data_IF_330877431949
#
_entry.id   IF_330877431949
#
_cell.length_a   1.000
_cell.length_b   1.000
_cell.length_c   1.000
_cell.angle_alpha   90.00
_cell.angle_beta   90.00
_cell.angle_gamma   90.00
#
_symmetry.space_group_name_H-M   'P 1'
#
loop_
_entity.id
_entity.type
_entity.pdbx_description
1 polymer ?
#
# COMPACT_ATOMS: atom_id res chain seq x y z
N UNK A 1 0.31 9.49 -19.28
CA UNK A 1 1.15 8.03 -19.68
C UNK A 1 1.91 7.32 -18.77
N UNK A 2 1.66 6.43 -19.22
CA UNK A 2 2.11 5.15 -17.86
C UNK A 2 3.33 5.06 -18.20
N UNK A 3 4.44 5.11 -17.38
CA UNK A 3 5.80 4.89 -17.25
C UNK A 3 5.96 3.31 -17.37
N UNK A 4 5.48 3.12 -16.31
CA UNK A 4 5.88 1.40 -16.08
C UNK A 4 4.19 0.66 -15.35
N UNK A 5 4.42 -0.67 -15.69
CA UNK A 5 3.18 -1.64 -15.04
C UNK A 5 3.78 -2.70 -14.65
N UNK A 6 3.83 -3.32 -13.09
CA UNK A 6 4.00 -4.61 -12.64
C UNK A 6 2.40 -4.61 -12.28
N UNK A 7 1.68 -5.86 -12.69
CA UNK A 7 0.56 -6.57 -12.05
C UNK A 7 0.74 -7.32 -10.94
N UNK A 8 0.42 -7.84 -10.00
CA UNK A 8 -0.12 -9.10 -9.92
C UNK A 8 -1.23 -10.41 -10.76
N UNK A 9 0.16 -11.42 -10.49
CA UNK A 9 -1.10 -12.39 -11.63
C UNK A 9 -2.29 -12.65 -11.03
N UNK A 10 -3.03 -13.15 -12.09
CA UNK A 10 -4.78 -13.81 -11.38
C UNK A 10 -4.19 -15.00 -10.83
N UNK A 11 -3.85 -15.83 -11.19
CA UNK A 11 -4.01 -17.02 -10.55
C UNK A 11 -3.15 -17.13 -8.85
N UNK A 12 -1.46 -16.08 -8.97
CA UNK A 12 -1.68 -15.73 -7.37
C UNK A 12 -2.72 -15.17 -6.65
N UNK A 13 -3.12 -14.43 -6.98
CA UNK A 13 -4.15 -13.56 -6.21
C UNK A 13 -6.01 -14.66 -6.01
N UNK A 14 -5.71 -15.49 -7.29
CA UNK A 14 -6.45 -16.33 -6.72
C UNK A 14 -6.29 -17.15 -5.33
N UNK A 15 -4.68 -17.81 -5.72
CA UNK A 15 -4.31 -18.79 -4.59
C UNK A 15 -4.18 -18.17 -3.19
N UNK A 16 -3.66 -16.42 -2.99
CA UNK A 16 -3.72 -16.19 -1.67
C UNK A 16 -5.08 -15.91 -1.12
N UNK A 17 -5.61 -15.42 -2.35
CA UNK A 17 -7.02 -15.19 -1.60
C UNK A 17 -7.71 -16.45 -1.09
N UNK A 18 -7.63 -17.32 -1.39
CA UNK A 18 -8.20 -18.79 -1.20
C UNK A 18 -7.73 -19.48 0.15
N UNK A 19 -6.27 -19.16 0.43
CA UNK A 19 -5.23 -19.78 1.13
C UNK A 19 -5.62 -18.75 2.39
N UNK A 20 -6.12 -17.26 2.28
CA UNK A 20 -6.95 -16.35 3.29
C UNK A 20 -7.82 -17.02 3.84
N UNK A 21 -8.76 -17.35 2.83
CA UNK A 21 -10.22 -17.99 3.51
C UNK A 21 -10.37 -18.78 3.97
N UNK A 22 -9.30 -19.77 3.93
CA UNK A 22 -9.33 -21.10 4.79
C UNK A 22 -8.17 -20.54 5.89
N UNK A 23 -7.37 -19.31 6.41
CA UNK A 23 -6.63 -19.42 7.69
C UNK A 23 -7.91 -17.96 7.88
N UNK A 24 -8.55 -17.03 7.59
CA UNK A 24 -9.74 -16.25 7.91
C UNK A 24 -11.19 -16.18 7.12
N UNK A 25 -12.24 -17.10 7.19
CA UNK A 25 -13.11 -16.93 7.00
C UNK A 25 -13.91 -16.02 6.96
N UNK A 26 -14.43 -15.63 6.13
CA UNK A 26 -15.28 -14.38 5.94
C UNK A 26 -14.65 -13.20 5.67
N UNK A 27 -13.45 -13.39 5.38
CA UNK A 27 -11.94 -12.20 4.46
C UNK A 27 -13.68 -11.95 3.50
N UNK A 28 -13.05 -10.66 2.88
CA UNK A 28 -13.74 -9.97 1.48
C UNK A 28 -12.72 -9.65 1.06
N UNK A 29 -12.78 -9.51 -0.53
CA UNK A 29 -11.51 -8.95 -1.17
C UNK A 29 -12.58 -7.89 -2.17
N UNK A 30 -11.47 -7.28 -2.77
CA UNK A 30 -11.25 -6.00 -4.19
C UNK A 30 -10.21 -6.09 -4.74
N UNK A 31 -10.06 -6.31 -6.00
CA UNK A 31 -8.96 -5.85 -6.93
C UNK A 31 -9.31 -4.89 -7.54
N UNK A 32 -8.13 -4.12 -7.73
CA UNK A 32 -7.70 -2.81 -8.60
C UNK A 32 -7.22 -2.89 -10.34
N UNK A 33 -7.84 -2.83 -11.01
CA UNK A 33 -7.40 -3.41 -11.97
C UNK A 33 -7.22 -2.16 -13.34
N UNK A 34 -7.27 -2.44 -14.40
CA UNK A 34 -6.62 -1.01 -15.70
C UNK A 34 -6.35 -0.41 -15.05
N UNK A 35 -4.85 0.33 -14.66
CA UNK A 35 -4.78 1.22 -14.14
C UNK A 35 -5.55 2.37 -13.07
N UNK A 36 -5.63 1.08 -12.15
CA UNK A 36 -6.98 2.03 -11.22
C UNK A 36 -7.81 2.71 -11.54
N UNK A 37 -8.70 2.48 -12.67
CA UNK A 37 -10.02 2.85 -13.04
C UNK A 37 -10.88 1.78 -12.94
N UNK A 38 -10.77 0.42 -12.63
CA UNK A 38 -11.68 -0.56 -12.20
C UNK A 38 -11.42 -1.31 -10.75
N UNK A 39 -12.64 -1.11 -10.10
CA UNK A 39 -12.83 -1.73 -8.83
C UNK A 39 -13.62 -2.89 -8.79
N UNK A 40 -12.84 -4.07 -8.98
CA UNK A 40 -14.15 -5.58 -8.61
C UNK A 40 -14.61 -6.17 -7.38
N UNK A 41 -15.11 -5.57 -6.25
CA UNK A 41 -15.63 -5.88 -5.29
C UNK A 41 -16.18 -7.23 -5.14
N UNK A 42 -15.94 -7.88 -3.77
CA UNK A 42 -16.96 -9.08 -3.85
C UNK A 42 -17.96 -8.57 -2.92
N UNK A 43 -19.24 -9.48 -3.07
CA UNK A 43 -20.67 -9.06 -2.32
C UNK A 43 -20.12 -8.95 -1.14
N UNK A 44 -20.79 -8.23 -0.30
CA UNK A 44 -20.36 -7.96 1.22
C UNK A 44 -19.31 -6.76 1.39
N UNK A 45 -18.47 -6.63 0.44
CA UNK A 45 -17.06 -6.00 0.51
C UNK A 45 -17.58 -4.50 0.61
N UNK A 46 -17.98 -4.16 0.03
CA UNK A 46 -18.62 -2.70 -0.05
C UNK A 46 -19.52 -2.16 1.79
N UNK A 47 -20.43 -3.05 2.79
CA UNK A 47 -21.03 -2.83 3.91
C UNK A 47 -19.76 -3.11 4.59
N UNK A 48 -17.94 -3.57 4.27
CA UNK A 48 -17.03 -2.91 5.33
C UNK A 48 -16.67 -1.85 5.22
N UNK A 49 -16.57 -0.92 4.32
CA UNK A 49 -15.92 -0.09 3.30
C UNK A 49 -16.73 1.25 3.93
N UNK A 50 -16.35 2.55 4.18
CA UNK A 50 -16.52 4.20 4.01
C UNK A 50 -15.57 4.75 2.44
N UNK A 51 -16.42 5.96 2.51
CA UNK A 51 -15.87 6.57 1.32
C UNK A 51 -14.22 7.13 1.08
N UNK A 52 -14.04 6.99 2.90
CA UNK A 52 -12.48 7.62 2.70
C UNK A 52 -12.01 6.99 2.88
N UNK A 53 -11.99 5.07 2.93
CA UNK A 53 -11.00 4.19 2.40
C UNK A 53 -10.65 3.80 0.92
N UNK A 54 -11.69 4.12 -0.20
CA UNK A 54 -11.11 4.22 -1.27
C UNK A 54 -11.36 5.60 -2.40
N UNK A 55 -11.84 6.45 -1.33
CA UNK A 55 -11.97 7.78 -2.35
C UNK A 55 -13.19 7.44 -3.33
N UNK A 56 -14.25 6.54 -2.57
CA UNK A 56 -15.87 5.72 -3.41
C UNK A 56 -16.50 5.68 -2.85
N UNK A 57 -17.98 6.22 -3.48
CA UNK A 57 -19.02 6.07 -2.21
C UNK A 57 -19.35 4.04 -2.42
N UNK A 58 -19.40 3.24 -1.36
CA UNK A 58 -20.06 1.77 -1.14
C UNK A 58 -21.15 1.45 -2.10
N UNK A 59 -21.95 2.46 -2.07
CA UNK A 59 -23.20 2.30 -2.88
C UNK A 59 -22.86 1.88 -4.54
N UNK A 60 -21.87 2.93 -4.85
CA UNK A 60 -20.82 2.83 -6.25
C UNK A 60 -20.21 1.26 -6.34
N UNK A 61 -19.82 0.56 -5.55
CA UNK A 61 -19.04 -0.65 -5.88
C UNK A 61 -19.93 -1.70 -5.89
N UNK A 62 -19.47 -2.70 -7.47
CA UNK A 62 -20.34 -3.64 -7.55
C UNK A 62 -20.25 -4.79 -6.35
N UNK A 63 -21.02 -5.44 -6.92
CA UNK A 63 -21.11 -6.88 -5.66
C UNK A 63 -20.82 -8.37 -6.35
N UNK A 64 -19.97 -8.27 -6.91
CA UNK A 64 -19.34 -9.30 -7.80
C UNK A 64 -19.41 -10.74 -7.02
N UNK A 65 -19.27 -12.12 -7.71
CA UNK A 65 -18.80 -13.54 -6.94
C UNK A 65 -17.34 -13.29 -6.66
N UNK A 66 -16.80 -14.13 -6.12
CA UNK A 66 -15.75 -14.25 -5.70
C UNK A 66 -14.50 -14.84 -6.67
N UNK A 67 -14.97 -15.35 -7.49
CA UNK A 67 -14.28 -15.84 -9.34
C UNK A 67 -13.82 -14.67 -10.40
N UNK A 68 -15.39 -13.62 -10.34
CA UNK A 68 -15.18 -12.58 -11.12
C UNK A 68 -14.28 -11.52 -10.49
N UNK A 69 -14.11 -11.23 -9.29
CA UNK A 69 -12.99 -10.19 -8.65
C UNK A 69 -11.66 -10.78 -8.65
N UNK A 70 -11.39 -12.17 -8.83
CA UNK A 70 -10.28 -13.01 -9.03
C UNK A 70 -9.78 -12.99 -10.15
N UNK A 71 -10.80 -12.73 -11.82
CA UNK A 71 -10.14 -12.98 -12.61
C UNK A 71 -9.63 -12.13 -13.76
N UNK A 72 -8.40 -12.64 -14.02
CA UNK A 72 -7.56 -11.84 -14.67
C UNK A 72 -6.30 -11.70 -13.60
N UNK A 73 -5.28 -10.69 -14.02
CA UNK A 73 -4.19 -9.71 -13.72
C UNK A 73 -4.71 -8.40 -13.18
N UNK A 74 -4.47 -8.21 -11.65
CA UNK A 74 -4.66 -6.90 -11.02
C UNK A 74 -3.49 -5.94 -10.66
N UNK A 75 -3.54 -4.74 -10.22
CA UNK A 75 -2.50 -3.77 -9.97
C UNK A 75 -2.21 -4.33 -8.42
N UNK A 76 -3.60 -4.78 -7.58
CA UNK A 76 -3.64 -4.71 -6.02
C UNK A 76 -4.65 -5.64 -5.86
N UNK A 77 -4.72 -6.33 -4.77
CA UNK A 77 -5.98 -7.03 -4.29
C UNK A 77 -6.06 -6.08 -2.70
N UNK A 78 -7.09 -6.14 -1.90
CA UNK A 78 -7.36 -5.36 -0.96
C UNK A 78 -8.07 -6.86 -0.21
N UNK A 79 -8.13 -7.00 1.11
CA UNK A 79 -8.33 -7.95 1.82
C UNK A 79 -8.72 -7.15 3.25
N UNK A 80 -10.56 -7.17 3.64
CA UNK A 80 -11.12 -6.67 4.55
C UNK A 80 -11.87 -8.15 5.09
N UNK A 81 -11.80 -7.87 6.85
CA UNK A 81 -12.48 -8.58 7.36
C UNK A 81 -13.71 -8.37 8.28
N UNK A 82 -14.84 -8.55 8.59
CA UNK A 82 -15.83 -8.25 8.92
C UNK A 82 -15.20 -7.82 10.68
N UNK A 83 -15.13 -8.98 11.40
CA UNK A 83 -14.44 -9.03 13.12
C UNK A 83 -12.97 -8.95 13.48
N UNK A 84 -12.12 -9.36 12.24
CA UNK A 84 -10.63 -9.17 12.77
C UNK A 84 -10.50 -8.24 12.69
N UNK A 85 -9.30 -7.46 13.66
CA UNK A 85 -8.62 -6.56 13.93
C UNK A 85 -7.70 -6.48 12.42
N UNK A 86 -7.41 -5.40 12.00
CA UNK A 86 -6.34 -5.57 10.60
C UNK A 86 -4.49 -6.25 10.82
N UNK A 87 -4.39 -6.04 12.06
CA UNK A 87 -3.24 -6.41 12.49
C UNK A 87 -3.07 -8.20 12.52
N UNK A 88 -4.69 -8.80 12.95
CA UNK A 88 -4.76 -10.19 13.27
C UNK A 88 -4.79 -10.71 11.60
N UNK A 89 -5.67 -10.18 10.93
CA UNK A 89 -5.62 -10.27 9.40
C UNK A 89 -4.61 -10.50 8.49
N UNK A 90 -3.83 -9.31 9.14
CA UNK A 90 -1.80 -9.39 8.59
C UNK A 90 -1.16 -10.74 9.43
N UNK A 91 -1.10 -11.46 10.39
CA UNK A 91 -0.62 -12.30 10.73
C UNK A 91 -1.04 -13.52 10.32
N UNK A 92 -2.25 -13.61 9.52
CA UNK A 92 -3.16 -14.55 9.24
C UNK A 92 -2.64 -15.17 7.90
N UNK A 93 -2.72 -13.82 7.22
CA UNK A 93 -1.90 -13.50 5.82
C UNK A 93 -0.92 -13.94 5.56
N UNK A 94 0.30 -13.72 6.78
CA UNK A 94 1.71 -13.96 6.60
C UNK A 94 1.65 -15.64 6.90
N UNK A 95 0.47 -16.38 7.38
CA UNK A 95 0.82 -17.52 7.55
C UNK A 95 0.52 -18.11 6.66
N UNK A 96 0.11 -17.70 5.89
CA UNK A 96 -0.51 -18.43 4.36
C UNK A 96 0.63 -19.44 3.40
N UNK A 97 2.06 -18.90 3.33
CA UNK A 97 3.09 -18.90 2.79
C UNK A 97 3.23 -18.65 1.43
N UNK A 98 2.81 -17.42 1.07
CA UNK A 98 3.35 -16.80 0.07
C UNK A 98 4.14 -15.87 -0.17
N UNK A 99 5.22 -15.42 0.99
CA UNK A 99 5.80 -14.02 1.18
C UNK A 99 6.54 -13.98 -0.40
N UNK A 100 7.03 -15.16 -1.01
CA UNK A 100 7.59 -14.84 -2.02
C UNK A 100 6.67 -14.65 -3.05
N UNK A 101 5.71 -14.59 -3.26
CA UNK A 101 4.85 -14.25 -4.58
C UNK A 101 4.19 -12.66 -4.58
N UNK A 102 3.78 -12.26 -3.14
CA UNK A 102 2.77 -11.53 -2.63
C UNK A 102 3.72 -10.19 -1.68
N UNK A 103 3.55 -8.94 -1.90
CA UNK A 103 4.03 -8.18 -0.48
C UNK A 103 2.44 -7.64 0.00
N UNK A 104 2.08 -8.29 1.25
CA UNK A 104 1.26 -7.67 2.33
C UNK A 104 1.80 -6.23 3.21
N UNK A 105 0.89 -4.91 2.94
CA UNK A 105 1.09 -4.22 4.19
C UNK A 105 -0.11 -3.42 4.28
N UNK A 106 -0.41 -2.92 5.48
CA UNK A 106 -1.13 -2.01 5.72
C UNK A 106 -1.05 -0.19 5.49
N UNK A 107 -1.72 0.30 5.29
CA UNK A 107 -2.09 2.16 5.33
C UNK A 107 -2.53 2.51 6.17
N UNK A 108 -2.77 2.33 7.73
CA UNK A 108 -3.49 2.98 8.68
C UNK A 108 -4.97 2.69 8.29
N UNK A 109 -5.22 1.99 7.41
CA UNK A 109 -7.06 1.36 7.26
C UNK A 109 -7.25 0.21 7.55
N UNK A 110 -8.43 0.13 8.26
CA UNK A 110 -8.48 -1.76 8.54
C UNK A 110 -8.71 -2.56 7.40
N UNK A 111 -7.77 -2.43 6.82
CA UNK A 111 -7.70 -3.60 5.51
C UNK A 111 -6.38 -3.50 4.95
N UNK A 112 -6.29 -5.06 4.21
CA UNK A 112 -4.69 -5.78 4.10
C UNK A 112 -4.80 -4.99 2.17
N UNK A 113 -3.33 -4.14 2.07
CA UNK A 113 -3.06 -4.39 0.42
C UNK A 113 -1.97 -4.93 0.18
N UNK A 114 -2.62 -5.56 -0.75
CA UNK A 114 -1.36 -7.17 -1.42
C UNK A 114 -1.31 -6.95 -2.79
N UNK A 115 0.25 -6.85 -3.26
CA UNK A 115 0.35 -6.76 -4.68
C UNK A 115 1.43 -7.74 -5.12
N UNK A 116 1.54 -7.72 -5.80
CA UNK A 116 3.16 -8.86 -6.59
C UNK A 116 4.29 -8.48 -6.06
N UNK A 117 4.67 -9.38 -5.43
CA UNK A 117 6.28 -9.47 -4.57
C UNK A 117 7.01 -8.42 -5.36
N UNK A 118 7.80 -7.51 -4.28
CA UNK A 118 8.43 -6.59 -5.08
C UNK A 118 7.83 -5.33 -5.76
N UNK A 119 6.57 -5.26 -5.52
CA UNK A 119 5.48 -4.65 -5.49
C UNK A 119 5.92 -3.23 -4.33
N UNK A 120 6.25 -2.62 -4.24
CA UNK A 120 6.14 -1.42 -2.64
C UNK A 120 6.87 0.06 -3.31
N UNK A 121 6.23 1.11 -1.97
CA UNK A 121 6.65 2.36 -2.58
C UNK A 121 8.01 2.76 -2.55
N UNK A 122 8.90 1.72 -2.38
CA UNK A 122 10.31 1.68 -2.93
C UNK A 122 10.60 1.56 -3.95
N UNK A 123 10.29 0.48 -4.00
CA UNK A 123 10.45 0.04 -5.98
C UNK A 123 10.33 1.18 -6.78
N UNK A 124 8.87 1.31 -6.76
CA UNK A 124 8.16 2.49 -7.73
C UNK A 124 9.31 3.73 -7.84
N UNK A 125 9.61 4.34 -6.45
CA UNK A 125 10.64 5.67 -6.78
C UNK A 125 11.94 5.79 -7.01
N UNK A 126 12.45 3.87 -7.08
CA UNK A 126 13.48 3.29 -7.64
C UNK A 126 13.54 3.63 -9.18
N UNK A 127 12.64 2.90 -9.83
CA UNK A 127 11.96 3.46 -11.05
C UNK A 127 11.51 4.59 -11.70
N UNK A 128 11.12 5.33 -10.63
CA UNK A 128 10.93 6.64 -11.13
C UNK A 128 12.70 7.20 -11.34
N UNK A 129 13.50 7.17 -10.49
CA UNK A 129 14.37 7.84 -10.20
C UNK A 129 15.26 7.40 -11.63
N UNK A 130 15.24 5.79 -11.66
CA UNK A 130 16.19 5.37 -13.05
C UNK A 130 15.68 6.03 -13.91
N UNK A 131 14.33 6.43 -14.53
CA UNK A 131 13.93 7.00 -15.33
C UNK A 131 14.06 8.21 -15.61
N UNK A 132 14.39 9.14 -14.78
CA UNK A 132 14.17 10.50 -14.30
C UNK A 132 15.81 10.82 -14.14
N UNK A 133 17.07 9.34 -14.06
CA UNK A 133 18.33 10.14 -14.35
C UNK A 133 18.55 10.97 -12.74
N UNK A 134 17.89 10.52 -12.12
CA UNK A 134 17.83 11.34 -10.08
C UNK A 134 19.09 9.84 -9.59
N UNK A 135 19.85 10.12 -9.03
CA UNK A 135 20.34 9.63 -7.78
C UNK A 135 19.90 9.15 -6.78
N UNK A 136 20.06 7.89 -6.16
CA UNK A 136 18.80 7.87 -5.16
C UNK A 136 19.75 8.83 -4.04
N UNK A 137 21.02 9.17 -3.61
CA UNK A 137 21.40 10.19 -2.88
C UNK A 137 20.60 11.38 -2.55
N UNK A 138 20.27 12.07 -3.87
CA UNK A 138 19.18 12.84 -4.24
C UNK A 138 17.48 12.95 -4.21
N UNK A 139 17.10 11.66 -3.21
CA UNK A 139 15.81 11.73 -2.83
C UNK A 139 15.86 12.14 -1.23
N UNK A 140 14.79 12.94 -1.32
CA UNK A 140 14.41 12.80 0.15
C UNK A 140 12.64 12.08 0.49
N UNK A 141 12.23 11.44 1.50
CA UNK A 141 10.72 10.47 1.87
C UNK A 141 10.38 11.25 2.69
N UNK A 142 8.96 11.13 2.75
CA UNK A 142 8.58 11.27 4.18
C UNK A 142 7.44 10.25 4.24
N UNK A 143 7.33 9.58 5.51
CA UNK A 143 6.30 8.58 5.78
C UNK A 143 5.85 8.85 6.75
N UNK A 144 4.36 8.25 6.94
CA UNK A 144 4.25 7.78 8.64
C UNK A 144 3.20 6.29 8.78
N UNK A 145 3.02 5.67 7.70
CA UNK A 145 2.60 4.26 7.91
C UNK A 145 3.66 3.26 7.82
N UNK A 146 3.71 1.97 7.88
CA UNK A 146 4.48 0.63 7.92
C UNK A 146 4.01 0.53 6.14
N UNK A 147 3.40 0.86 5.22
CA UNK A 147 3.27 1.01 4.20
C UNK A 147 4.60 1.82 3.01
N UNK A 148 5.37 2.75 4.24
CA UNK A 148 6.16 3.55 3.91
C UNK A 148 7.99 3.14 4.24
N UNK A 149 7.44 2.14 5.09
CA UNK A 149 9.34 1.29 5.92
C UNK A 149 10.08 1.47 4.81
N UNK A 150 10.26 0.49 3.88
CA UNK A 150 10.61 0.48 2.59
C UNK A 150 11.23 1.64 2.15
N UNK A 151 10.60 2.48 1.53
CA UNK A 151 10.59 3.88 0.90
C UNK A 151 11.92 4.66 1.84
N UNK A 152 11.47 4.58 3.33
CA UNK A 152 11.84 5.45 3.82
C UNK A 152 13.46 4.94 4.20
N UNK A 153 13.47 3.30 4.24
CA UNK A 153 14.60 3.02 3.95
C UNK A 153 15.40 2.86 3.17
N UNK A 154 15.01 2.94 2.21
CA UNK A 154 15.94 3.11 0.33
C UNK A 154 16.11 4.99 0.57
N UNK A 155 15.54 5.85 0.44
CA UNK A 155 15.38 6.92 0.41
C UNK A 155 17.51 7.41 0.64
N UNK A 156 17.95 8.67 0.09
CA UNK A 156 19.06 9.44 -0.06
C UNK A 156 18.93 9.89 1.42
N UNK A 157 17.74 10.83 1.54
CA UNK A 157 17.50 11.11 2.89
C UNK A 157 15.84 10.78 3.04
N UNK A 158 15.60 10.90 4.65
CA UNK A 158 14.31 10.50 5.06
C UNK A 158 13.78 10.77 6.68
N UNK A 159 12.45 11.06 6.50
CA UNK A 159 11.73 11.77 7.63
C UNK A 159 10.77 10.96 8.07
N UNK A 160 10.39 10.56 9.18
CA UNK A 160 9.02 10.20 9.74
C UNK A 160 8.21 11.01 10.46
N UNK A 161 6.98 11.76 9.83
CA UNK A 161 6.23 12.11 10.70
C UNK A 161 5.89 12.16 12.05
N UNK A 162 5.96 13.42 12.92
CA UNK A 162 5.30 13.37 14.33
C UNK A 162 4.79 12.02 14.40
N UNK A 163 3.36 11.59 13.76
CA UNK A 163 2.24 10.66 14.37
C UNK A 163 3.01 9.37 13.15
N UNK A 164 4.23 9.07 12.98
CA UNK A 164 4.48 8.15 12.40
C UNK A 164 4.20 6.63 13.45
N UNK A 165 3.55 5.90 12.45
CA UNK A 165 3.74 4.55 13.32
C UNK A 165 5.52 3.96 14.10
N UNK A 166 5.56 3.10 14.76
CA UNK A 166 7.20 2.71 15.52
C UNK A 166 7.73 2.21 14.18
N UNK A 167 7.57 1.62 13.47
CA UNK A 167 8.37 0.71 12.46
C UNK A 167 8.98 2.02 11.14
N UNK A 168 7.99 3.17 10.63
CA UNK A 168 8.15 4.08 9.90
C UNK A 168 9.45 5.10 10.58
N UNK A 169 9.07 5.18 12.17
CA UNK A 169 9.98 6.20 12.56
C UNK A 169 11.82 5.01 13.11
N UNK A 170 11.35 3.88 13.26
CA UNK A 170 13.02 3.50 13.37
C UNK A 170 14.00 2.83 11.64
N UNK A 171 12.74 3.46 10.32
CA UNK A 171 13.03 3.21 9.35
C UNK A 171 13.53 4.50 8.80
N UNK A 172 13.04 5.24 9.17
CA UNK A 172 13.13 6.94 8.77
C UNK A 172 15.10 7.28 9.48
N UNK A 173 15.82 8.27 8.74
CA UNK A 173 16.81 8.73 9.26
C UNK A 173 16.69 9.90 10.67
N UNK A 174 15.58 10.66 10.20
CA UNK A 174 14.68 12.09 10.54
C UNK A 174 13.43 12.17 11.17
N UNK A 175 13.23 13.18 12.08
CA UNK A 175 11.89 13.63 12.35
C UNK A 175 11.05 14.68 11.74
N UNK A 176 10.16 14.75 11.17
CA UNK A 176 9.32 16.18 10.91
C UNK A 176 8.47 16.41 12.09
N UNK A 177 7.89 17.56 11.79
CA UNK A 177 6.54 17.89 12.40
C UNK A 177 5.63 17.06 12.05
N UNK A 178 4.35 17.08 12.37
CA UNK A 178 3.00 16.41 12.12
C UNK A 178 2.50 17.31 10.69
N UNK A 179 1.70 16.64 10.28
CA UNK A 179 0.70 17.03 8.83
C UNK A 179 0.19 18.06 9.40
N UNK A 180 -0.41 18.37 9.94
CA UNK A 180 -1.48 19.22 10.84
C UNK A 180 -0.24 20.59 11.45
N UNK A 181 0.73 20.79 11.27
CA UNK A 181 1.18 21.70 11.25
C UNK A 181 2.54 21.99 10.07
N UNK A 182 1.85 21.32 8.70
CA UNK A 182 2.50 21.73 7.75
C UNK A 182 4.16 21.08 8.00
N UNK A 183 4.56 20.02 8.24
CA UNK A 183 5.75 18.92 9.00
C UNK A 183 6.47 19.44 7.42
N UNK A 184 5.89 18.63 6.08
CA UNK A 184 6.55 18.46 5.30
C UNK A 184 7.03 19.68 4.55
N UNK A 185 6.18 20.72 4.53
CA UNK A 185 6.82 22.31 4.03
C UNK A 185 7.83 22.26 4.70
N UNK A 186 8.11 22.43 5.97
CA UNK A 186 8.80 23.04 7.13
C UNK A 186 10.16 22.31 6.79
N UNK A 187 10.01 21.16 6.32
CA UNK A 187 11.10 20.61 6.10
C UNK A 187 11.71 20.82 4.78
N UNK A 188 11.13 20.78 3.81
CA UNK A 188 11.24 21.18 2.08
C UNK A 188 12.31 22.48 2.49
N UNK A 189 11.60 23.69 2.91
CA UNK A 189 12.16 24.54 3.20
C UNK A 189 13.37 25.18 4.12
N UNK A 190 13.32 24.22 4.39
CA UNK A 190 14.89 23.77 5.49
C UNK A 190 15.81 23.54 4.65
N UNK A 191 15.31 22.21 3.58
CA UNK A 191 16.28 22.07 3.07
C UNK A 191 16.58 22.86 1.50
N UNK A 192 16.00 23.13 0.87
CA UNK A 192 16.38 24.82 0.31
C UNK A 192 17.07 25.83 0.72
N UNK A 193 16.68 26.09 1.85
CA UNK A 193 17.92 27.12 2.58
C UNK A 193 19.53 26.78 2.36
N UNK A 194 19.49 25.25 3.09
CA UNK A 194 20.83 25.06 2.95
C UNK A 194 21.70 24.85 1.42
N UNK A 195 20.86 24.49 0.28
CA UNK A 195 21.19 24.93 -0.68
C UNK A 195 21.87 25.98 -1.57
N UNK A 196 21.12 26.98 -0.84
CA UNK A 196 21.41 28.62 -1.13
C UNK A 196 22.67 29.03 -0.70
N UNK A 197 23.38 28.68 0.27
CA UNK A 197 24.73 28.41 1.05
C UNK A 197 25.79 28.25 0.74
#
# INVERSE_FOLDING_TARGET
TVLFRQLMPGAVANEFAHRLLDAAPGTRFLTIKDDGLTFASQRGYAELTTFADHSREPSDMPALDLDEVLDGDCLKMVARHPNLPVEELAARAASVGMADEVHVTTSGKPMLEISANGVAKDSGLSMLCDHLGIDRADTVAFGDGANDVEMLAWAGDSYAMAHAVPLAVAAARHRAPSNAEDGVAQVIEKLLAMRER
#
